data_IF_518259951995
#
_entry.id   IF_518259951995
#
_cell.length_a   1.000
_cell.length_b   1.000
_cell.length_c   1.000
_cell.angle_alpha   90.00
_cell.angle_beta   90.00
_cell.angle_gamma   90.00
#
_symmetry.space_group_name_H-M   'P 1'
#
loop_
_entity.id
_entity.type
_entity.pdbx_description
1 polymer ?
#
# COMPACT_ATOMS: atom_id res chain seq x y z
N UNK A 1 15.45 12.33 -46.91
CA UNK A 1 15.87 11.88 -45.61
C UNK A 1 14.86 11.39 -44.30
N UNK A 2 14.89 10.34 -43.76
CA UNK A 2 13.76 9.77 -42.99
C UNK A 2 14.24 9.65 -41.60
N UNK A 3 14.21 11.12 -40.52
CA UNK A 3 14.84 10.73 -39.28
C UNK A 3 13.86 9.82 -38.39
N UNK A 4 13.73 8.71 -38.77
CA UNK A 4 12.74 8.12 -37.46
C UNK A 4 13.77 8.20 -36.50
N UNK A 5 12.82 8.96 -35.40
CA UNK A 5 13.02 9.36 -33.85
C UNK A 5 12.87 7.62 -33.70
N UNK A 6 13.76 6.89 -33.02
CA UNK A 6 14.03 5.95 -32.54
C UNK A 6 13.43 6.29 -31.14
N UNK A 7 12.24 6.30 -30.47
CA UNK A 7 12.04 5.98 -28.68
C UNK A 7 12.88 5.03 -28.10
N UNK A 8 13.95 5.21 -27.56
CA UNK A 8 14.31 4.40 -26.77
C UNK A 8 13.44 4.65 -25.49
N UNK A 9 12.33 3.34 -25.00
CA UNK A 9 12.24 3.73 -24.12
C UNK A 9 13.21 2.95 -22.94
N UNK A 10 13.47 3.79 -22.42
CA UNK A 10 14.48 3.35 -21.23
C UNK A 10 13.98 2.56 -20.10
N UNK A 11 13.96 1.55 -20.42
CA UNK A 11 13.63 0.25 -18.95
C UNK A 11 14.14 0.71 -17.68
N UNK A 12 13.44 0.98 -16.72
CA UNK A 12 13.77 0.80 -15.55
C UNK A 12 14.40 -0.16 -14.92
N UNK A 13 15.39 -0.17 -14.11
CA UNK A 13 15.88 -0.82 -13.56
C UNK A 13 15.02 -1.46 -12.23
N UNK A 14 14.70 -3.22 -12.56
CA UNK A 14 13.98 -3.54 -11.04
C UNK A 14 14.65 -3.37 -9.47
N UNK A 15 13.97 -2.94 -8.59
CA UNK A 15 14.91 -2.73 -7.27
C UNK A 15 13.98 -3.85 -6.31
N UNK A 16 14.26 -4.56 -5.40
CA UNK A 16 13.74 -5.37 -4.43
C UNK A 16 13.33 -4.30 -3.46
N UNK A 17 12.69 -3.26 -3.36
CA UNK A 17 12.87 -2.55 -1.94
C UNK A 17 11.85 -3.59 -0.86
N UNK A 18 11.23 -4.35 -0.94
CA UNK A 18 10.23 -5.17 0.20
C UNK A 18 11.40 -6.07 0.75
N UNK A 19 12.58 -6.26 0.56
CA UNK A 19 13.36 -7.68 0.82
C UNK A 19 13.29 -7.74 2.29
N UNK A 20 13.14 -6.45 3.04
CA UNK A 20 13.58 -6.78 4.46
C UNK A 20 11.68 -6.87 4.82
N UNK A 21 10.52 -6.96 4.12
CA UNK A 21 9.30 -7.60 4.84
C UNK A 21 9.06 -8.58 4.90
N UNK A 22 8.62 -9.10 5.88
CA UNK A 22 8.33 -10.38 6.29
C UNK A 22 7.96 -11.68 5.73
N UNK A 23 8.12 -12.19 5.03
CA UNK A 23 7.54 -13.80 4.27
C UNK A 23 7.32 -14.30 4.96
N UNK A 24 6.22 -14.78 4.12
CA UNK A 24 4.83 -15.38 5.27
C UNK A 24 5.56 -16.64 4.44
N UNK A 25 5.44 -18.11 5.50
CA UNK A 25 5.90 -19.43 4.79
C UNK A 25 4.99 -20.67 4.96
N UNK A 26 3.82 -19.77 4.26
CA UNK A 26 2.51 -20.57 3.70
C UNK A 26 2.32 -20.77 2.53
N UNK A 27 1.92 -22.16 2.34
CA UNK A 27 1.32 -23.11 1.40
C UNK A 27 0.23 -22.33 0.65
N UNK A 28 0.42 -21.10 -0.47
CA UNK A 28 -0.64 -20.23 -1.03
C UNK A 28 -1.22 -21.90 -2.07
N UNK A 29 -0.69 -22.87 -2.39
CA UNK A 29 -2.02 -23.64 -3.25
C UNK A 29 -3.21 -24.43 -2.28
N UNK A 30 -2.44 -24.89 -1.25
CA UNK A 30 -3.46 -25.11 0.05
C UNK A 30 -4.31 -24.40 0.11
N UNK A 31 -4.26 -22.77 0.37
CA UNK A 31 -4.88 -22.12 0.75
C UNK A 31 -6.23 -21.60 -0.44
N UNK A 32 -5.60 -21.53 -1.83
CA UNK A 32 -6.40 -21.65 -2.83
C UNK A 32 -7.20 -22.50 -3.17
N UNK A 33 -7.35 -23.85 -2.68
CA UNK A 33 -8.06 -24.95 -2.98
C UNK A 33 -9.05 -25.01 -1.73
N UNK A 34 -9.11 -24.41 -0.82
CA UNK A 34 -10.05 -24.19 0.29
C UNK A 34 -11.11 -23.47 0.24
N UNK A 35 -10.60 -22.34 -0.53
CA UNK A 35 -11.54 -21.39 -0.62
C UNK A 35 -12.94 -21.08 -1.37
N UNK A 36 -14.12 -21.06 -1.04
CA UNK A 36 -14.94 -20.91 -1.84
C UNK A 36 -15.21 -20.21 -2.61
N UNK A 37 -16.27 -20.06 -3.61
CA UNK A 37 -16.67 -18.67 -3.92
C UNK A 37 -17.32 -17.70 -3.38
N UNK A 38 -18.09 -17.87 -2.09
CA UNK A 38 -18.85 -17.44 -1.43
C UNK A 38 -17.39 -16.17 -0.54
N UNK A 39 -16.62 -17.27 -0.11
CA UNK A 39 -15.43 -16.50 0.44
C UNK A 39 -14.94 -15.59 -0.12
N UNK A 40 -14.49 -15.62 -1.56
CA UNK A 40 -14.45 -14.54 -2.57
C UNK A 40 -15.36 -13.66 -2.84
N UNK A 41 -16.34 -13.80 -2.72
CA UNK A 41 -17.21 -12.60 -2.72
C UNK A 41 -17.46 -11.79 -1.85
N UNK A 42 -17.34 -12.57 -0.43
CA UNK A 42 -16.86 -11.88 0.98
C UNK A 42 -15.52 -10.62 0.77
N UNK A 43 -15.00 -11.48 0.67
CA UNK A 43 -13.59 -10.99 0.27
C UNK A 43 -13.34 -9.92 -0.68
N UNK A 44 -14.25 -9.56 -1.97
CA UNK A 44 -14.17 -8.81 -2.68
C UNK A 44 -14.79 -7.34 -2.13
N UNK A 45 -15.73 -7.44 -1.04
CA UNK A 45 -16.55 -6.81 -0.35
C UNK A 45 -15.66 -5.63 0.33
N UNK A 46 -14.23 -5.90 0.11
CA UNK A 46 -13.26 -5.53 1.24
C UNK A 46 -13.43 -4.43 2.28
N UNK A 47 -14.52 -5.46 3.22
CA UNK A 47 -15.21 -4.90 4.39
C UNK A 47 -14.41 -5.20 5.54
N UNK A 48 -15.23 -5.34 6.93
CA UNK A 48 -14.80 -6.04 8.01
C UNK A 48 -14.31 -7.66 7.78
N UNK A 49 -15.15 -8.33 7.03
CA UNK A 49 -14.92 -9.66 7.38
C UNK A 49 -13.40 -9.50 6.37
N UNK A 50 -13.20 -9.02 5.27
CA UNK A 50 -11.65 -8.82 4.49
C UNK A 50 -10.67 -8.71 5.47
N UNK A 51 -10.68 -7.51 6.11
CA UNK A 51 -9.62 -7.03 7.48
C UNK A 51 -9.66 -7.70 8.55
N UNK A 52 -10.79 -7.66 9.12
CA UNK A 52 -10.94 -8.37 10.94
C UNK A 52 -11.74 -9.81 10.90
N UNK A 53 -12.26 -10.34 9.90
CA UNK A 53 -13.22 -11.28 9.65
C UNK A 53 -12.17 -12.55 9.88
N UNK A 54 -12.76 -13.99 9.21
CA UNK A 54 -12.03 -15.26 9.19
C UNK A 54 -10.65 -14.83 7.85
N UNK A 55 -10.14 -15.65 8.57
CA UNK A 55 -8.88 -16.11 7.67
C UNK A 55 -8.71 -16.52 6.20
N UNK A 56 -10.00 -17.41 6.08
CA UNK A 56 -10.55 -17.46 4.85
C UNK A 56 -10.64 -16.53 3.49
N UNK A 57 -11.30 -15.28 4.42
CA UNK A 57 -11.75 -13.95 3.71
C UNK A 57 -11.00 -12.87 3.63
N UNK A 58 -9.28 -12.74 4.11
CA UNK A 58 -9.19 -11.88 4.37
C UNK A 58 -7.32 -11.91 5.22
N UNK A 59 -7.31 -10.76 5.70
CA UNK A 59 -6.12 -10.38 6.53
C UNK A 59 -6.19 -11.43 7.78
N UNK A 60 -7.41 -12.00 8.51
CA UNK A 60 -8.02 -12.56 9.39
C UNK A 60 -7.38 -11.75 10.80
N UNK A 61 -7.24 -10.56 10.86
CA UNK A 61 -7.07 -9.46 11.49
C UNK A 61 -6.35 -9.04 11.10
N UNK A 62 -6.30 -7.02 11.01
CA UNK A 62 -5.54 -6.60 10.08
C UNK A 62 -5.01 -5.23 11.80
N UNK A 63 -3.98 -5.66 12.31
CA UNK A 63 -3.55 -4.95 13.33
C UNK A 63 -2.26 -4.13 12.76
N UNK A 64 -2.10 -3.38 13.29
CA UNK A 64 -0.50 -2.42 13.13
C UNK A 64 0.59 -3.30 13.93
N UNK A 65 1.53 -3.75 13.60
CA UNK A 65 2.83 -4.18 14.10
C UNK A 65 3.69 -3.47 13.11
N UNK A 66 5.06 -2.65 14.29
CA UNK A 66 6.48 -2.07 13.17
C UNK A 66 7.24 -3.16 12.71
N UNK A 67 7.01 -4.42 12.91
CA UNK A 67 8.12 -5.50 12.27
C UNK A 67 7.64 -5.18 10.84
N UNK A 68 6.64 -4.85 10.49
CA UNK A 68 6.67 -5.24 8.64
C UNK A 68 6.95 -4.02 8.20
N UNK A 69 6.60 -3.03 8.34
CA UNK A 69 7.24 -1.28 7.72
C UNK A 69 7.97 -1.23 8.17
N UNK A 70 9.03 -0.91 9.05
CA UNK A 70 9.61 0.42 9.76
C UNK A 70 11.00 -0.50 9.05
N UNK A 71 11.57 -1.74 8.82
CA UNK A 71 12.64 -2.10 8.36
C UNK A 71 12.58 -1.90 6.58
N UNK A 72 11.53 -2.19 5.86
CA UNK A 72 11.57 -1.72 4.39
C UNK A 72 11.27 0.00 4.49
N UNK A 73 10.79 1.00 5.26
CA UNK A 73 10.84 2.53 5.18
C UNK A 73 12.29 2.87 4.98
N UNK A 74 13.00 2.56 5.76
CA UNK A 74 14.69 2.62 5.83
C UNK A 74 15.13 2.45 4.23
N UNK A 75 15.36 1.51 3.55
CA UNK A 75 15.28 1.51 2.44
C UNK A 75 14.33 2.24 1.12
N UNK A 76 13.17 2.17 1.88
CA UNK A 76 12.21 3.16 0.57
C UNK A 76 13.31 5.12 1.25
N UNK A 77 13.32 5.41 2.16
CA UNK A 77 13.95 6.66 2.89
C UNK A 77 14.93 6.82 1.86
N UNK A 78 16.39 5.78 1.46
CA UNK A 78 17.43 5.51 1.16
C UNK A 78 17.01 5.75 -0.72
N UNK A 79 16.25 5.02 -1.03
CA UNK A 79 16.58 4.74 -2.09
C UNK A 79 15.83 6.10 -3.08
N UNK A 80 14.67 6.77 -2.52
CA UNK A 80 14.32 8.09 -2.67
C UNK A 80 14.83 9.15 -2.21
N UNK A 81 15.55 9.37 -1.55
CA UNK A 81 15.95 10.30 -0.96
C UNK A 81 14.96 11.05 -0.04
N UNK A 82 14.01 10.22 0.68
CA UNK A 82 13.05 10.67 1.36
C UNK A 82 13.71 11.74 2.64
N UNK A 83 13.16 12.63 2.96
CA UNK A 83 13.27 13.63 3.80
C UNK A 83 11.21 14.41 4.18
N UNK A 84 12.10 15.26 5.20
CA UNK A 84 10.83 16.43 5.46
C UNK A 84 9.66 16.83 4.93
N UNK A 85 10.66 17.08 3.27
CA UNK A 85 9.89 17.65 2.62
C UNK A 85 9.29 17.55 1.16
N UNK A 86 9.74 15.78 1.45
CA UNK A 86 9.17 14.98 0.60
C UNK A 86 7.59 14.47 0.92
N UNK A 87 6.80 14.19 -0.07
CA UNK A 87 5.51 14.01 -0.06
C UNK A 87 5.04 12.34 -0.84
N UNK A 88 4.40 11.96 -0.18
CA UNK A 88 3.85 10.59 -0.46
C UNK A 88 2.38 9.87 -0.70
N UNK A 89 2.00 8.92 -1.85
CA UNK A 89 0.80 8.53 -1.66
C UNK A 89 0.74 7.61 -1.89
N UNK A 90 0.08 6.48 -0.96
CA UNK A 90 -0.19 5.74 -0.82
C UNK A 90 -1.33 4.82 -1.63
N UNK A 91 -1.57 3.91 -2.55
CA UNK A 91 -3.04 3.84 -3.14
C UNK A 91 -2.95 1.96 -2.94
N UNK A 92 -4.46 1.98 -2.02
CA UNK A 92 -4.72 0.87 -1.49
C UNK A 92 -4.09 0.79 0.13
N UNK A 93 -3.63 1.60 0.53
CA UNK A 93 -3.26 2.07 1.80
C UNK A 93 -3.68 1.07 3.13
N UNK A 94 -5.09 0.77 3.40
CA UNK A 94 -5.83 -0.07 3.99
C UNK A 94 -5.89 0.35 5.45
N UNK A 95 -5.54 0.14 6.94
CA UNK A 95 -5.78 1.14 7.76
C UNK A 95 -4.49 2.34 7.75
N UNK A 96 -3.71 2.36 6.72
CA UNK A 96 -2.47 3.25 6.74
C UNK A 96 -1.30 2.92 7.59
N UNK A 97 -0.94 1.91 7.86
CA UNK A 97 -0.17 0.92 9.27
C UNK A 97 1.22 1.55 8.65
N UNK A 98 1.52 1.46 6.58
CA UNK A 98 2.72 1.61 6.11
C UNK A 98 3.05 3.26 6.40
N UNK A 99 2.18 4.25 6.32
CA UNK A 99 2.21 5.57 6.46
C UNK A 99 2.58 6.05 7.68
N UNK A 100 1.49 5.39 8.90
CA UNK A 100 2.07 5.50 10.27
C UNK A 100 3.73 5.53 10.48
N UNK A 101 3.82 4.36 10.16
CA UNK A 101 5.56 3.67 10.30
C UNK A 101 6.05 5.12 9.23
N UNK A 102 5.91 5.71 8.16
CA UNK A 102 7.17 6.57 7.70
C UNK A 102 6.78 8.00 8.68
N UNK A 103 5.31 8.27 9.18
CA UNK A 103 5.07 9.29 9.76
C UNK A 103 6.33 9.10 10.90
N UNK A 104 6.61 8.43 11.75
CA UNK A 104 7.34 8.22 12.90
C UNK A 104 9.04 8.07 12.74
N UNK A 105 9.48 7.72 11.29
CA UNK A 105 10.69 7.50 11.15
C UNK A 105 11.16 8.83 10.01
N UNK A 106 9.89 9.68 9.40
CA UNK A 106 10.76 10.93 8.46
C UNK A 106 9.58 11.67 9.15
N UNK A 107 9.61 12.12 10.27
CA UNK A 107 8.76 13.30 10.92
C UNK A 107 8.67 14.65 9.74
N UNK A 108 7.28 15.29 9.57
CA UNK A 108 7.37 16.04 8.93
C UNK A 108 6.96 16.23 7.28
N UNK A 109 7.25 14.70 6.50
CA UNK A 109 6.64 14.24 5.72
C UNK A 109 5.36 14.43 5.20
N UNK A 110 5.11 14.73 3.76
CA UNK A 110 3.87 15.17 3.68
C UNK A 110 3.23 13.76 3.25
N UNK A 111 1.97 13.32 3.83
CA UNK A 111 1.62 12.03 3.57
C UNK A 111 0.22 12.13 2.92
N UNK A 112 -0.35 10.91 1.86
CA UNK A 112 -2.31 10.69 1.93
C UNK A 112 -2.16 9.21 1.60
N UNK A 113 -3.12 8.74 1.82
CA UNK A 113 -3.64 7.25 1.77
C UNK A 113 -5.03 7.32 0.91
N UNK A 114 -5.02 6.55 -0.03
CA UNK A 114 -6.17 5.93 -0.15
C UNK A 114 -6.53 4.61 -0.37
N UNK A 115 -7.76 4.41 0.11
CA UNK A 115 -8.22 3.05 -0.23
C UNK A 115 -9.74 2.74 -0.59
N UNK A 116 -10.30 2.28 -0.81
CA UNK A 116 -11.46 2.03 -1.59
C UNK A 116 -12.69 1.10 -0.28
N UNK A 117 -11.58 0.85 0.36
CA UNK A 117 -12.63 0.14 1.93
C UNK A 117 -12.75 1.49 3.00
N UNK A 118 -14.37 1.51 2.84
CA UNK A 118 -14.58 2.45 4.07
C UNK A 118 -14.46 1.89 5.47
N UNK A 119 -14.10 0.79 5.63
CA UNK A 119 -14.23 0.00 7.11
C UNK A 119 -12.75 0.21 7.09
N UNK A 120 -11.90 -0.09 6.51
CA UNK A 120 -10.71 0.31 6.50
C UNK A 120 -9.72 1.71 7.26
N UNK A 121 -10.65 2.58 6.18
CA UNK A 121 -10.32 3.65 6.27
C UNK A 121 -11.15 4.41 7.92
N UNK A 122 -11.95 3.99 8.08
CA UNK A 122 -13.18 4.02 9.52
C UNK A 122 -12.09 3.52 10.78
N UNK A 123 -11.89 2.66 10.40
CA UNK A 123 -10.51 1.40 12.10
C UNK A 123 -9.45 1.87 11.49
N UNK A 124 -8.89 2.85 11.02
CA UNK A 124 -7.46 3.42 10.79
C UNK A 124 -6.49 4.28 12.20
N UNK A 125 -5.22 4.06 12.43
CA UNK A 125 -5.32 4.55 13.93
C UNK A 125 -5.54 5.99 14.12
N UNK A 126 -5.95 6.49 15.06
CA UNK A 126 -6.62 8.06 15.00
C UNK A 126 -5.60 8.66 14.47
N UNK A 127 -4.24 9.35 14.75
CA UNK A 127 -3.13 9.80 13.93
C UNK A 127 -3.32 9.92 12.71
N UNK A 128 -3.49 8.43 12.19
CA UNK A 128 -3.78 8.61 10.37
C UNK A 128 -4.86 9.07 9.36
N UNK A 129 -5.97 9.38 10.36
CA UNK A 129 -7.39 9.27 10.23
C UNK A 129 -7.26 10.85 9.15
N UNK A 130 -6.83 11.89 9.41
CA UNK A 130 -6.50 13.25 8.64
C UNK A 130 -5.80 13.16 7.41
N UNK A 131 -5.23 12.11 7.26
CA UNK A 131 -4.02 11.64 6.15
C UNK A 131 -5.02 10.81 5.38
N UNK A 132 -5.68 9.93 5.55
CA UNK A 132 -6.43 9.08 4.67
C UNK A 132 -7.79 9.24 4.37
N UNK A 133 -8.73 8.78 3.09
CA UNK A 133 -9.51 9.05 2.04
C UNK A 133 -10.24 7.53 1.53
N UNK A 134 -11.14 7.44 1.78
CA UNK A 134 -11.98 6.41 0.94
C UNK A 134 -11.84 6.94 -0.72
N UNK A 135 -11.43 6.34 -1.50
CA UNK A 135 -11.21 6.88 -3.05
C UNK A 135 -10.94 5.36 -3.85
N UNK A 136 -11.17 5.28 -5.11
CA UNK A 136 -11.18 4.70 -6.12
C UNK A 136 -9.67 4.80 -6.54
N UNK A 137 -8.71 3.68 -7.41
CA UNK A 137 -7.75 4.06 -7.76
C UNK A 137 -8.05 4.57 -8.81
N UNK A 138 -9.08 3.60 -9.55
CA UNK A 138 -9.65 4.49 -11.47
C UNK A 138 -9.86 5.72 -11.06
N UNK A 139 -9.56 6.33 -10.60
CA UNK A 139 -9.56 8.04 -10.50
C UNK A 139 -9.18 8.62 -9.19
N UNK A 140 -8.05 8.87 -9.24
CA UNK A 140 -7.49 9.84 -7.98
C UNK A 140 -7.92 11.46 -7.95
N UNK A 141 -8.74 11.83 -6.61
CA UNK A 141 -8.66 12.73 -7.10
C UNK A 141 -7.42 14.49 -6.45
N UNK A 142 -6.54 13.93 -7.24
CA UNK A 142 -5.20 14.56 -7.14
C UNK A 142 -4.71 14.78 -8.26
N UNK A 143 -4.30 16.08 -8.75
CA UNK A 143 -3.62 16.81 -9.93
C UNK A 143 -2.22 15.52 -10.56
N UNK A 144 -2.18 15.94 -11.86
CA UNK A 144 -0.78 14.76 -12.09
C UNK A 144 0.60 16.09 -11.59
N UNK A 145 1.20 15.35 -11.03
CA UNK A 145 2.36 15.44 -10.63
C UNK A 145 2.31 15.99 -9.00
N UNK A 146 1.47 15.84 -8.38
CA UNK A 146 1.27 16.01 -6.98
C UNK A 146 2.23 15.47 -6.08
N UNK A 147 2.70 14.55 -5.82
CA UNK A 147 3.36 13.63 -5.28
C UNK A 147 4.77 13.27 -5.66
N UNK A 148 5.59 13.34 -4.73
CA UNK A 148 7.57 13.12 -5.37
C UNK A 148 7.23 11.21 -5.39
N UNK A 149 6.15 10.86 -4.16
CA UNK A 149 6.90 9.15 -4.50
C UNK A 149 4.79 8.79 -4.57
N UNK A 150 4.63 7.75 -5.70
CA UNK A 150 3.48 7.17 -5.47
C UNK A 150 3.74 5.86 -5.16
N UNK A 151 3.06 4.80 -4.57
CA UNK A 151 3.13 3.31 -3.84
C UNK A 151 2.07 2.67 -3.58
N UNK A 152 2.25 1.65 -4.07
CA UNK A 152 0.57 0.90 -4.41
C UNK A 152 1.47 -0.62 -4.27
N UNK A 153 0.85 -1.11 -3.21
CA UNK A 153 1.34 -2.71 -3.03
C UNK A 153 0.08 -3.50 -2.82
N UNK A 154 0.07 -4.58 -3.51
CA UNK A 154 -1.19 -6.04 -2.95
C UNK A 154 -2.04 -4.91 -3.13
N UNK A 155 -2.76 -4.09 -4.20
CA UNK A 155 -3.65 -3.18 -4.66
C UNK A 155 -4.11 -4.39 -5.40
#
# INVERSE_FOLDING_TARGET
>A
MDETIKFVIKMGKEVNLLAKYPKSKRNIFERQSEKTEEDRQIARKFGKDFFDGERKHGYGGFFYNSKFWQPVITDFQKYWNLNAKSSILDVGCGKGFMLYDISKLIPGITLKGVDISDYAINNCLPEMKKFLQVENAKKLPFPDNSFDVVISINT
#
